data_IF_023238599933
#
_entry.id   IF_023238599933
#
_cell.length_a   1.000
_cell.length_b   1.000
_cell.length_c   1.000
_cell.angle_alpha   90.00
_cell.angle_beta   90.00
_cell.angle_gamma   90.00
#
_symmetry.space_group_name_H-M   'P 1'
#
loop_
_entity.id
_entity.type
_entity.pdbx_description
1 polymer ?
#
# COMPACT_ATOMS: atom_id res chain seq x y z
N UNK A 1 5.20 -26.18 2.35
CA UNK A 1 4.48 -25.30 1.50
C UNK A 1 5.22 -24.50 0.84
N UNK A 2 5.08 -24.64 -0.93
CA UNK A 2 5.33 -23.67 -1.55
C UNK A 2 4.74 -22.57 -1.78
N UNK A 3 5.74 -21.63 -2.21
CA UNK A 3 5.54 -20.09 -2.32
C UNK A 3 4.89 -20.05 -3.52
N UNK A 4 3.45 -19.21 -3.01
CA UNK A 4 2.91 -19.11 -4.91
C UNK A 4 3.60 -18.24 -5.60
N UNK A 5 4.01 -18.79 -7.04
CA UNK A 5 4.75 -17.73 -7.92
C UNK A 5 4.41 -16.34 -7.94
N UNK A 6 3.70 -15.66 -7.61
CA UNK A 6 3.32 -14.14 -7.34
C UNK A 6 2.86 -13.94 -6.00
N UNK A 7 4.31 -14.17 -5.17
CA UNK A 7 4.14 -14.23 -3.74
C UNK A 7 5.45 -12.67 -4.09
N UNK A 8 4.73 -11.82 -4.05
CA UNK A 8 5.71 -10.23 -4.42
C UNK A 8 6.83 -10.35 -2.71
N UNK A 9 6.31 -10.83 -2.17
CA UNK A 9 7.52 -10.98 -0.89
C UNK A 9 9.09 -11.55 -1.41
N UNK A 10 8.67 -12.66 -1.77
CA UNK A 10 9.64 -13.49 -2.17
C UNK A 10 10.46 -13.29 -3.90
N UNK A 11 10.04 -11.77 -4.53
CA UNK A 11 10.15 -11.87 -5.82
C UNK A 11 11.44 -10.62 -6.02
N UNK A 12 12.02 -10.91 -7.10
CA UNK A 12 13.06 -10.72 -7.44
C UNK A 12 13.83 -8.85 -7.56
N UNK A 13 12.51 -8.09 -6.87
CA UNK A 13 13.28 -6.94 -7.03
C UNK A 13 13.93 -6.83 -5.80
N UNK A 14 15.44 -5.84 -5.74
CA UNK A 14 16.55 -5.71 -4.70
C UNK A 14 15.89 -5.63 -3.38
N UNK A 15 15.96 -6.33 -2.10
CA UNK A 15 15.63 -5.76 -0.66
C UNK A 15 14.48 -6.07 -0.28
N UNK A 16 13.38 -6.46 -1.18
CA UNK A 16 12.23 -7.00 -0.42
C UNK A 16 11.60 -6.13 0.90
N UNK A 17 11.53 -5.21 0.38
CA UNK A 17 11.30 -4.11 1.48
C UNK A 17 9.69 -3.63 1.85
N UNK A 18 8.83 -3.81 0.33
CA UNK A 18 7.78 -3.96 0.76
C UNK A 18 6.89 -5.16 2.01
N UNK A 19 7.66 -5.91 2.63
CA UNK A 19 7.13 -6.52 3.62
C UNK A 19 8.38 -6.49 4.69
N UNK A 20 9.82 -6.12 4.79
CA UNK A 20 10.30 -6.24 5.77
C UNK A 20 10.60 -5.14 6.42
N UNK A 21 9.90 -3.98 5.51
CA UNK A 21 10.17 -2.21 5.65
C UNK A 21 8.73 -1.62 5.79
N UNK A 22 7.86 -2.94 6.06
CA UNK A 22 6.16 -2.14 5.39
C UNK A 22 5.94 -1.16 6.42
N UNK A 23 5.77 0.12 5.64
CA UNK A 23 5.06 1.82 6.73
C UNK A 23 4.22 2.36 5.66
N UNK A 24 3.35 2.47 6.70
CA UNK A 24 1.72 3.17 6.29
C UNK A 24 1.21 2.56 5.07
N UNK A 25 1.03 0.82 5.03
CA UNK A 25 0.05 0.01 4.19
C UNK A 25 -1.40 0.70 4.54
N UNK A 26 -1.85 1.16 2.97
CA UNK A 26 -3.22 1.60 3.89
C UNK A 26 -3.89 0.24 3.18
N UNK A 27 -5.33 0.05 4.04
CA UNK A 27 -6.02 -1.04 4.13
C UNK A 27 -7.70 -0.35 4.42
N UNK A 28 -8.76 -1.15 3.61
CA UNK A 28 -10.24 -1.04 3.87
C UNK A 28 -10.32 -1.43 5.46
N UNK A 29 -12.07 -1.24 5.80
CA UNK A 29 -11.57 -1.76 6.96
C UNK A 29 -12.21 -3.18 6.96
N UNK A 30 -12.68 -3.88 6.53
CA UNK A 30 -12.51 -5.35 6.15
C UNK A 30 -11.05 -6.12 6.10
N UNK A 31 -10.13 -5.26 5.21
CA UNK A 31 -8.76 -5.67 4.95
C UNK A 31 -7.87 -6.12 6.84
N UNK A 32 -8.35 -4.97 7.43
CA UNK A 32 -8.07 -4.60 8.72
C UNK A 32 -8.30 -5.38 9.58
N UNK A 33 -9.81 -5.42 9.65
CA UNK A 33 -10.41 -5.96 10.51
C UNK A 33 -10.17 -7.93 10.63
N UNK A 34 -9.96 -8.35 9.11
CA UNK A 34 -10.10 -9.73 9.07
C UNK A 34 -8.14 -9.91 8.94
N UNK A 35 -6.81 -8.91 9.03
CA UNK A 35 -6.00 -9.21 8.59
C UNK A 35 -5.02 -9.05 9.69
N UNK A 36 -5.27 -7.83 10.39
CA UNK A 36 -4.54 -6.88 11.02
C UNK A 36 -4.78 -6.58 12.57
N UNK A 37 -6.40 -6.73 12.80
CA UNK A 37 -6.78 -6.51 14.09
C UNK A 37 -6.12 -7.25 15.20
N UNK A 38 -5.92 -8.55 14.77
CA UNK A 38 -5.20 -9.89 16.10
C UNK A 38 -3.74 -9.05 15.98
N UNK A 39 -2.77 -8.48 15.47
CA UNK A 39 -1.71 -7.79 15.53
C UNK A 39 -1.84 -6.45 16.09
N UNK A 40 -2.58 -5.70 16.67
CA UNK A 40 -2.62 -4.16 16.77
C UNK A 40 -1.88 -4.12 18.26
N UNK A 41 -1.66 -4.41 18.91
CA UNK A 41 -0.57 -4.21 19.99
C UNK A 41 0.76 -3.99 19.24
N UNK A 42 1.00 -4.50 18.26
CA UNK A 42 2.47 -4.87 17.53
C UNK A 42 2.24 -3.67 16.56
N UNK A 43 1.32 -2.66 15.96
CA UNK A 43 1.16 -2.36 15.23
C UNK A 43 0.92 -0.73 15.53
N UNK A 44 1.39 0.60 14.97
CA UNK A 44 0.79 1.85 14.66
C UNK A 44 -0.53 1.89 14.12
N UNK A 45 -1.92 1.79 14.29
CA UNK A 45 -2.74 2.06 14.18
C UNK A 45 -2.72 3.71 13.73
N UNK A 46 -3.64 3.97 12.91
CA UNK A 46 -4.56 5.24 12.36
C UNK A 46 -5.80 5.19 11.22
N UNK A 47 -6.68 5.80 12.04
CA UNK A 47 -7.73 5.51 11.08
C UNK A 47 -7.58 7.08 10.72
N UNK A 48 -8.25 6.97 9.04
CA UNK A 48 -8.58 8.32 8.25
C UNK A 48 -9.98 7.90 7.71
N UNK A 49 -10.88 8.79 7.97
CA UNK A 49 -12.67 8.54 7.19
C UNK A 49 -12.69 7.24 6.81
N UNK A 50 -12.52 6.39 5.96
CA UNK A 50 -12.51 5.53 4.60
C UNK A 50 -11.40 4.44 5.04
N UNK A 51 -10.19 4.24 5.01
CA UNK A 51 -9.06 3.69 5.60
C UNK A 51 -8.74 3.54 7.22
N UNK A 52 -7.68 2.35 7.35
CA UNK A 52 -7.04 2.24 8.56
C UNK A 52 -5.53 2.41 7.61
N UNK A 53 -4.38 2.98 7.69
CA UNK A 53 -2.97 3.65 7.94
C UNK A 53 -2.08 2.42 8.65
N UNK A 54 -1.13 1.42 8.52
CA UNK A 54 -0.81 0.91 9.73
C UNK A 54 0.64 0.72 9.38
N UNK A 55 1.37 1.04 10.76
CA UNK A 55 2.85 1.00 10.46
C UNK A 55 3.00 -0.08 11.61
N UNK A 56 4.58 -1.41 11.11
CA UNK A 56 4.54 -1.61 12.36
C UNK A 56 5.73 -1.10 13.42
N UNK A 57 5.25 -1.15 14.90
CA UNK A 57 5.78 -0.28 15.76
C UNK A 57 7.43 -0.52 16.02
N UNK A 58 8.17 0.35 15.96
CA UNK A 58 9.88 0.24 15.90
C UNK A 58 10.21 -0.22 14.70
N UNK A 59 9.63 0.05 14.02
CA UNK A 59 10.40 -0.97 12.51
C UNK A 59 10.50 -1.42 12.51
N UNK A 60 9.84 -3.18 12.75
CA UNK A 60 9.41 -4.28 12.95
C UNK A 60 9.12 -4.64 11.48
N UNK A 61 9.43 -5.93 11.19
CA UNK A 61 8.58 -6.58 10.07
C UNK A 61 7.12 -6.51 9.55
N UNK A 62 6.57 -7.06 8.81
CA UNK A 62 5.28 -7.10 8.48
C UNK A 62 4.46 -8.35 9.66
N UNK A 63 3.90 -8.41 10.42
CA UNK A 63 3.13 -9.67 10.96
C UNK A 63 2.91 -11.06 10.33
N UNK A 64 2.96 -10.83 9.02
CA UNK A 64 2.10 -11.51 7.71
C UNK A 64 3.70 -12.21 7.31
N UNK A 65 4.58 -11.63 7.87
CA UNK A 65 5.86 -12.10 7.15
C UNK A 65 6.45 -13.42 7.54
N UNK A 66 6.03 -14.51 6.91
CA UNK A 66 6.37 -15.38 7.63
C UNK A 66 7.93 -16.31 6.86
N UNK A 67 8.98 -16.60 7.33
CA UNK A 67 10.02 -16.91 6.77
C UNK A 67 10.61 -15.74 5.77
N UNK A 68 10.56 -16.01 4.74
CA UNK A 68 10.60 -14.47 3.24
C UNK A 68 9.52 -14.27 2.61
N UNK A 69 8.27 -15.07 3.22
CA UNK A 69 7.05 -14.94 2.27
C UNK A 69 5.65 -14.29 2.77
N UNK A 70 4.91 -13.66 1.92
CA UNK A 70 4.11 -12.87 2.40
C UNK A 70 2.48 -14.54 3.43
N UNK A 71 2.61 -14.55 4.36
CA UNK A 71 1.33 -15.85 5.29
C UNK A 71 -0.05 -15.62 5.04
N UNK A 72 -0.46 -14.55 4.29
CA UNK A 72 -1.88 -14.41 3.68
C UNK A 72 -1.82 -14.34 2.42
N UNK A 73 -1.06 -14.77 1.52
CA UNK A 73 -1.24 -15.09 0.08
C UNK A 73 -2.22 -16.25 0.02
N UNK A 74 -3.63 -15.58 -0.69
CA UNK A 74 -3.50 -15.07 -1.41
C UNK A 74 -3.98 -13.61 -1.32
N UNK A 75 -4.81 -13.96 0.18
CA UNK A 75 -5.71 -13.05 0.61
C UNK A 75 -5.38 -11.55 0.92
N UNK A 76 -3.55 -11.34 0.65
CA UNK A 76 -2.74 -9.81 0.66
C UNK A 76 -3.81 -8.64 0.67
N UNK A 77 -3.55 -7.33 1.43
CA UNK A 77 -4.28 -6.61 1.27
C UNK A 77 -3.93 -6.05 -0.27
N UNK A 78 -4.80 -5.44 -0.75
CA UNK A 78 -4.91 -4.23 -2.29
C UNK A 78 -3.38 -3.30 -1.91
N UNK A 79 -3.19 -2.88 -1.11
CA UNK A 79 -2.37 -1.84 -1.47
C UNK A 79 -1.13 -2.81 -1.48
N UNK A 80 -0.83 -3.93 -0.42
CA UNK A 80 0.55 -5.38 -0.75
C UNK A 80 0.45 -5.64 -2.07
N UNK A 81 -0.79 -5.71 -2.35
CA UNK A 81 -0.77 -6.34 -4.01
C UNK A 81 -0.28 -5.06 -4.91
N UNK A 82 -0.20 -3.86 -4.68
CA UNK A 82 0.36 -2.57 -5.63
C UNK A 82 1.79 -2.87 -5.92
N UNK A 83 2.14 -3.32 -4.85
CA UNK A 83 3.79 -3.64 -5.50
C UNK A 83 4.40 -3.80 -6.45
N UNK A 84 4.92 -3.23 -7.64
CA UNK A 84 5.98 -2.77 -7.15
C UNK A 84 5.49 -0.90 -7.44
N UNK A 85 4.65 -0.45 -7.30
CA UNK A 85 4.09 0.48 -7.03
C UNK A 85 3.41 0.87 -5.64
N UNK A 86 3.27 2.13 -5.58
CA UNK A 86 2.47 2.10 -3.54
C UNK A 86 1.53 3.78 -3.60
N UNK A 87 0.86 3.54 -3.29
CA UNK A 87 -0.30 4.82 -3.10
C UNK A 87 0.77 5.92 -2.52
N UNK A 88 0.91 6.98 -2.43
CA UNK A 88 1.81 8.29 -1.69
C UNK A 88 0.71 9.12 -0.98
N UNK A 89 -0.36 9.43 -1.32
CA UNK A 89 -1.08 10.18 -0.71
C UNK A 89 -2.26 10.12 -1.47
N UNK A 90 -3.82 10.88 -0.81
CA UNK A 90 -5.28 10.99 -1.53
C UNK A 90 -5.46 12.43 -1.07
N UNK A 91 -5.99 13.17 -1.85
CA UNK A 91 -6.62 14.36 -1.74
C UNK A 91 -8.24 13.83 -2.20
N UNK A 92 -9.28 14.45 -1.10
CA UNK A 92 -10.90 14.26 -1.67
C UNK A 92 -10.97 16.34 -1.84
N UNK A 93 -11.84 16.15 -2.79
CA UNK A 93 -13.24 16.99 -2.82
C UNK A 93 -13.82 16.37 -2.93
N UNK A 94 -15.01 16.57 -1.87
CA UNK A 94 -16.54 16.33 -1.96
C UNK A 94 -16.95 14.82 -2.71
N UNK A 95 -17.08 14.59 -3.46
CA UNK A 95 -17.23 13.43 -3.91
C UNK A 95 -16.33 12.62 -4.53
N UNK A 96 -14.97 14.00 -5.22
CA UNK A 96 -13.79 13.34 -6.29
C UNK A 96 -12.93 12.67 -5.29
N UNK A 97 -12.66 11.86 -5.75
CA UNK A 97 -10.86 11.45 -4.73
C UNK A 97 -9.76 11.38 -5.47
N UNK A 98 -9.00 12.01 -5.27
CA UNK A 98 -7.06 12.15 -6.34
C UNK A 98 -6.11 11.14 -5.63
N UNK A 99 -6.09 9.96 -6.20
CA UNK A 99 -5.06 9.38 -5.27
C UNK A 99 -3.90 9.49 -5.92
N UNK A 100 -2.49 9.29 -5.64
CA UNK A 100 -1.39 9.49 -6.24
C UNK A 100 -0.77 8.32 -5.90
N UNK A 101 -0.65 7.73 -6.92
CA UNK A 101 0.17 6.66 -7.41
C UNK A 101 1.64 6.82 -7.80
N UNK A 102 2.69 6.18 -7.39
CA UNK A 102 4.34 5.59 -7.82
C UNK A 102 4.76 4.51 -7.82
N UNK A 103 5.53 4.14 -8.93
CA UNK A 103 6.61 3.03 -8.76
C UNK A 103 8.04 2.99 -7.89
N UNK A 104 7.83 2.05 -7.44
CA UNK A 104 8.80 1.88 -6.94
C UNK A 104 10.73 2.29 -7.32
N UNK A 105 11.06 3.57 -7.03
CA UNK A 105 12.11 3.50 -7.31
C UNK A 105 13.56 2.08 -7.07
N UNK A 106 13.28 1.41 -5.78
CA UNK A 106 13.74 0.66 -5.24
C UNK A 106 13.78 -1.16 -6.14
N UNK A 107 12.74 -0.99 -7.00
CA UNK A 107 12.77 -1.53 -8.23
C UNK A 107 12.88 -1.38 -9.68
N UNK A 108 14.02 -1.77 -10.40
CA UNK A 108 14.06 -1.66 -11.40
C UNK A 108 13.46 -2.78 -12.32
N UNK A 109 12.92 -3.45 -11.98
CA UNK A 109 11.42 -4.46 -12.75
C UNK A 109 9.94 -3.97 -12.67
N UNK A 110 10.22 -2.81 -12.38
CA UNK A 110 8.64 -2.08 -11.41
C UNK A 110 7.48 -2.24 -12.83
N UNK A 111 7.76 -1.81 -13.88
CA UNK A 111 6.98 -1.49 -15.26
C UNK A 111 7.26 -2.91 -16.02
N UNK A 112 7.69 -4.29 -15.82
CA UNK A 112 7.98 -5.51 -15.98
C UNK A 112 7.22 -6.18 -15.00
N UNK A 113 7.02 -6.23 -14.15
CA UNK A 113 6.20 -6.57 -13.11
C UNK A 113 4.59 -6.76 -12.94
N UNK A 114 3.59 -5.44 -13.03
CA UNK A 114 3.03 -4.69 -13.60
C UNK A 114 3.26 -3.53 -14.14
N UNK A 115 2.36 -3.55 -15.22
CA UNK A 115 1.62 -2.80 -16.31
C UNK A 115 1.06 -1.34 -15.34
N UNK A 116 1.59 -0.17 -15.48
CA UNK A 116 0.84 1.23 -14.42
C UNK A 116 -0.82 1.28 -14.97
N UNK A 117 -1.70 0.47 -15.70
CA UNK A 117 -2.94 -0.12 -15.93
C UNK A 117 -3.20 -0.70 -15.29
N UNK A 118 -2.62 -1.85 -14.92
CA UNK A 118 -2.87 -3.11 -13.83
C UNK A 118 -2.98 -2.56 -12.13
N UNK A 119 -1.66 -1.41 -11.99
CA UNK A 119 -1.70 -1.00 -10.94
C UNK A 119 -3.13 0.48 -10.44
N UNK A 120 -3.32 1.01 -11.35
CA UNK A 120 -4.54 2.10 -11.57
C UNK A 120 -5.52 1.05 -11.35
N UNK A 121 -6.00 -0.25 -12.00
CA UNK A 121 -7.46 -0.99 -11.38
C UNK A 121 -6.91 -0.81 -10.45
N UNK A 122 -6.00 -1.68 -9.53
CA UNK A 122 -5.94 -2.02 -8.25
C UNK A 122 -6.22 -1.10 -7.38
N UNK A 123 -5.75 0.23 -7.19
CA UNK A 123 -6.15 1.86 -6.79
C UNK A 123 -7.25 1.79 -6.67
N UNK A 124 -8.21 1.84 -8.19
CA UNK A 124 -9.15 1.68 -8.62
C UNK A 124 -10.66 1.33 -7.38
N UNK A 125 -10.30 -0.10 -7.47
CA UNK A 125 -10.51 -1.10 -6.98
C UNK A 125 -10.76 -0.80 -5.32
N UNK A 126 -9.74 -0.64 -4.52
CA UNK A 126 -9.02 -0.43 -3.35
C UNK A 126 -10.33 1.28 -2.68
N UNK A 127 -10.08 2.14 -3.57
CA UNK A 127 -11.05 2.91 -3.01
C UNK A 127 -12.56 2.85 -3.36
N UNK A 128 -12.88 1.93 -4.46
CA UNK A 128 -14.25 1.83 -4.49
C UNK A 128 -14.77 0.65 -3.25
N UNK A 129 -13.99 -0.32 -2.70
CA UNK A 129 -14.51 -0.49 -1.38
C UNK A 129 -14.25 0.47 -0.16
N UNK A 130 -13.10 1.15 -0.53
CA UNK A 130 -12.77 2.01 0.97
C UNK A 130 -14.26 3.06 1.02
N UNK A 131 -13.79 3.44 -0.05
CA UNK A 131 -15.01 4.80 0.27
C UNK A 131 -16.35 4.46 -0.43
N UNK A 132 -16.82 3.77 -1.15
CA UNK A 132 -18.08 3.27 -1.84
C UNK A 132 -17.98 3.57 -3.51
N UNK A 133 -18.79 2.39 -4.26
CA UNK A 133 -18.75 3.28 -5.41
C UNK A 133 -19.68 3.75 -5.74
N UNK A 134 -20.10 5.35 -5.58
CA UNK A 134 -20.06 6.44 -5.61
C UNK A 134 -19.38 7.74 -6.03
N UNK A 135 -17.58 7.18 -5.66
CA UNK A 135 -16.93 8.23 -5.28
C UNK A 135 -16.41 8.27 -7.00
N UNK A 136 -15.88 9.92 -7.59
CA UNK A 136 -15.28 10.05 -8.54
C UNK A 136 -13.61 9.97 -8.23
N UNK A 137 -13.21 8.73 -8.39
CA UNK A 137 -12.06 8.50 -8.16
C UNK A 137 -10.93 8.31 -9.56
N UNK A 138 -9.88 9.76 -9.46
CA UNK A 138 -9.09 9.47 -10.19
C UNK A 138 -7.58 9.47 -9.38
N UNK A 139 -7.09 8.82 -10.37
CA UNK A 139 -5.49 8.12 -10.01
C UNK A 139 -4.72 8.94 -11.01
N UNK A 140 -3.24 8.95 -10.49
CA UNK A 140 -2.41 10.30 -11.22
C UNK A 140 -1.17 9.59 -10.81
N UNK A 141 -0.77 9.54 -11.36
CA UNK A 141 0.75 9.21 -11.11
C UNK A 141 1.88 10.48 -10.47
N UNK A 142 2.29 10.34 -9.19
CA UNK A 142 3.03 11.50 -8.82
C UNK A 142 4.47 11.36 -9.13
N UNK A 143 5.06 13.00 -9.54
CA UNK A 143 6.06 13.25 -10.15
C UNK A 143 6.71 13.02 -8.94
N UNK A 144 8.20 12.91 -9.05
CA UNK A 144 9.13 13.04 -8.12
C UNK A 144 9.61 14.30 -6.98
N UNK A 145 9.35 15.57 -7.76
CA UNK A 145 9.13 16.36 -7.38
C UNK A 145 8.38 17.09 -6.35
N UNK A 146 7.14 16.56 -7.53
CA UNK A 146 5.94 16.71 -6.44
C UNK A 146 6.16 16.26 -4.48
N UNK A 147 6.34 14.56 -4.82
CA UNK A 147 6.14 13.92 -3.89
C UNK A 147 7.36 14.55 -2.83
N UNK A 148 8.48 14.97 -2.72
CA UNK A 148 9.58 15.59 -2.20
C UNK A 148 8.94 16.50 -1.64
N UNK A 149 8.62 17.31 -2.11
CA UNK A 149 7.43 18.64 -1.90
C UNK A 149 6.35 18.25 -0.58
N UNK A 150 5.82 17.17 -0.85
CA UNK A 150 4.74 16.60 0.29
C UNK A 150 5.09 16.08 1.09
N UNK A 151 6.37 15.58 0.90
CA UNK A 151 7.56 14.77 2.34
C UNK A 151 7.94 15.88 3.52
N UNK A 152 8.02 16.75 2.12
CA UNK A 152 9.09 17.80 3.50
C UNK A 152 8.23 18.79 3.99
N UNK A 153 6.59 19.12 3.79
CA UNK A 153 5.54 19.88 4.05
C UNK A 153 5.12 18.87 5.43
N UNK A 154 4.87 17.37 4.77
CA UNK A 154 4.26 16.62 6.34
C UNK A 154 5.74 16.73 7.18
N UNK A 155 6.73 16.90 7.02
CA UNK A 155 7.97 16.54 7.86
C UNK A 155 7.87 17.84 8.95
N UNK A 156 7.28 18.97 8.20
CA UNK A 156 7.52 20.32 9.01
C UNK A 156 5.64 20.50 9.78
N UNK A 157 4.94 19.41 9.58
CA UNK A 157 3.65 19.83 10.33
C UNK A 157 3.51 18.55 11.52
N UNK A 158 4.55 17.83 11.09
CA UNK A 158 4.73 17.10 12.91
C UNK A 158 5.59 16.96 13.79
#
# INVERSE_FOLDING_TARGET
MENPPDNLCVTRCPNQRCCKQLSGLMLTRDEYETLFKSHEENLLVKQSDDIYVITPRDGAACPHLFQDGCAVYPDRPLDCRLYPYMMTGVARNGDRLKVFLKGSLRCPLAVALMPEAEARALVTEFWRKAAGEGMDIIVRPESELVYQLRSWIRALTR
#
